data_IF_091897009988
#
_entry.id   IF_091897009988
#
_cell.length_a   1.000
_cell.length_b   1.000
_cell.length_c   1.000
_cell.angle_alpha   90.00
_cell.angle_beta   90.00
_cell.angle_gamma   90.00
#
_symmetry.space_group_name_H-M   'P 1'
#
loop_
_entity.id
_entity.type
_entity.pdbx_description
1 polymer ?
#
# COMPACT_ATOMS: atom_id res chain seq x y z
N UNK A 1 -11.34 -12.72 5.30
CA UNK A 1 -12.07 -13.66 6.76
C UNK A 1 -11.43 -13.48 7.64
N UNK A 2 -10.93 -13.38 8.43
CA UNK A 2 -9.91 -13.67 9.68
C UNK A 2 -10.04 -15.24 9.79
N UNK A 3 -8.99 -15.73 9.68
CA UNK A 3 -8.98 -17.54 10.55
C UNK A 3 -8.51 -17.38 12.18
N UNK A 4 -8.11 -16.04 12.49
CA UNK A 4 -7.39 -16.21 14.07
C UNK A 4 -8.28 -16.74 15.04
N UNK A 5 -9.74 -16.91 15.14
CA UNK A 5 -10.67 -17.50 16.15
C UNK A 5 -10.79 -19.30 15.38
N UNK A 6 -10.23 -19.15 14.47
CA UNK A 6 -10.20 -21.06 14.29
C UNK A 6 -9.33 -21.96 15.68
N UNK A 7 -9.83 -22.53 15.96
CA UNK A 7 -9.17 -23.55 16.97
C UNK A 7 -8.36 -24.55 16.37
N UNK A 8 -7.11 -24.47 16.16
CA UNK A 8 -6.08 -25.27 15.52
C UNK A 8 -5.79 -26.41 15.85
N UNK A 9 -6.50 -26.80 16.88
CA UNK A 9 -6.37 -28.20 18.02
C UNK A 9 -7.74 -28.77 17.74
N UNK A 10 -8.68 -28.35 17.27
CA UNK A 10 -9.82 -29.26 16.46
C UNK A 10 -9.69 -29.94 15.12
N UNK A 11 -10.36 -31.41 15.36
CA UNK A 11 -10.73 -32.11 14.57
C UNK A 11 -11.50 -31.51 12.76
N UNK A 12 -11.78 -30.56 12.93
CA UNK A 12 -12.65 -30.08 11.95
C UNK A 12 -11.59 -28.39 11.57
N UNK A 13 -10.89 -28.48 12.07
CA UNK A 13 -10.08 -27.21 11.78
C UNK A 13 -9.61 -26.95 10.21
N UNK A 14 -9.14 -27.97 10.03
CA UNK A 14 -8.58 -28.09 7.90
C UNK A 14 -9.98 -27.77 7.08
N UNK A 15 -11.35 -28.33 7.79
CA UNK A 15 -12.77 -28.36 6.86
C UNK A 15 -12.93 -26.84 7.14
N UNK A 16 -12.99 -26.43 8.15
CA UNK A 16 -12.90 -25.00 8.87
C UNK A 16 -12.69 -23.81 7.83
N UNK A 17 -11.21 -24.11 8.39
CA UNK A 17 -10.35 -23.77 7.32
C UNK A 17 -10.26 -23.77 6.06
N UNK A 18 -10.61 -24.63 5.10
CA UNK A 18 -10.96 -24.51 3.42
C UNK A 18 -12.52 -24.27 3.55
N UNK A 19 -13.61 -24.47 4.40
CA UNK A 19 -14.90 -23.52 4.05
C UNK A 19 -14.65 -21.70 3.70
N UNK A 20 -13.38 -21.10 4.96
CA UNK A 20 -13.40 -19.93 4.93
C UNK A 20 -12.96 -19.33 4.29
N UNK A 21 -11.63 -20.08 3.51
CA UNK A 21 -10.86 -20.20 2.24
C UNK A 21 -11.64 -19.72 0.58
N UNK A 22 -12.57 -20.67 0.84
CA UNK A 22 -13.95 -20.89 -0.07
C UNK A 22 -14.73 -19.65 -0.14
N UNK A 23 -15.17 -19.29 1.04
CA UNK A 23 -16.30 -18.09 1.37
C UNK A 23 -15.73 -16.62 0.93
N UNK A 24 -14.02 -16.53 1.07
CA UNK A 24 -13.42 -15.39 1.31
C UNK A 24 -13.28 -15.42 -0.74
N UNK A 25 -13.12 -16.51 -1.58
CA UNK A 25 -12.85 -16.56 -2.74
C UNK A 25 -13.97 -15.98 -3.53
N UNK A 26 -15.13 -17.00 -2.82
CA UNK A 26 -16.49 -16.26 -3.32
C UNK A 26 -16.99 -14.71 -3.47
N UNK A 27 -16.50 -13.95 -1.87
CA UNK A 27 -16.50 -12.31 -1.86
C UNK A 27 -15.53 -11.81 -2.85
N UNK A 28 -15.00 -12.33 -2.85
CA UNK A 28 -13.62 -11.48 -3.67
C UNK A 28 -14.12 -11.67 -5.66
N UNK A 29 -14.38 -12.35 -5.72
CA UNK A 29 -15.39 -13.03 -7.07
C UNK A 29 -16.75 -11.88 -7.28
N UNK A 30 -17.41 -12.36 -6.18
CA UNK A 30 -18.74 -11.96 -6.00
C UNK A 30 -18.27 -9.64 -6.33
N UNK A 31 -17.53 -9.58 -5.24
CA UNK A 31 -17.09 -7.53 -5.34
C UNK A 31 -16.25 -7.35 -6.79
N UNK A 32 -15.95 -8.04 -7.48
CA UNK A 32 -15.29 -7.94 -9.04
C UNK A 32 -16.32 -8.07 -9.69
N UNK A 33 -17.16 -9.13 -9.52
CA UNK A 33 -18.17 -9.18 -10.72
C UNK A 33 -19.35 -7.83 -10.51
N UNK A 34 -19.50 -7.73 -9.38
CA UNK A 34 -20.46 -6.40 -8.84
C UNK A 34 -19.79 -5.23 -9.51
N UNK A 35 -18.60 -4.64 -9.59
CA UNK A 35 -18.23 -3.80 -10.06
C UNK A 35 -17.75 -3.65 -11.76
N UNK A 36 -17.93 -4.96 -12.69
CA UNK A 36 -18.10 -5.17 -13.82
C UNK A 36 -19.14 -5.04 -14.22
N UNK A 37 -20.35 -5.21 -13.20
CA UNK A 37 -21.30 -5.21 -13.77
C UNK A 37 -22.30 -3.33 -13.18
N UNK A 38 -21.49 -2.63 -13.03
CA UNK A 38 -21.43 -1.56 -12.37
C UNK A 38 -21.07 -0.29 -13.60
N UNK A 39 -20.70 0.46 -13.14
CA UNK A 39 -19.93 1.81 -13.58
C UNK A 39 -18.80 1.17 -13.89
N UNK A 40 -18.18 0.46 -13.86
CA UNK A 40 -16.86 -0.04 -13.82
C UNK A 40 -15.25 1.09 -13.75
N UNK A 41 -15.46 1.96 -13.18
CA UNK A 41 -14.53 3.12 -12.96
C UNK A 41 -14.12 3.38 -12.12
N UNK A 42 -12.44 3.64 -11.71
CA UNK A 42 -11.82 3.29 -10.70
C UNK A 42 -12.37 4.20 -9.41
N UNK A 43 -13.23 5.09 -9.54
CA UNK A 43 -13.94 5.77 -9.04
C UNK A 43 -14.68 4.63 -8.03
N UNK A 44 -15.53 3.87 -9.24
CA UNK A 44 -16.39 2.89 -8.32
C UNK A 44 -15.80 1.58 -7.71
N UNK A 45 -14.55 1.53 -7.98
CA UNK A 45 -13.33 0.48 -7.51
C UNK A 45 -13.56 0.74 -6.02
N UNK A 46 -12.77 2.32 -6.22
CA UNK A 46 -12.39 2.77 -4.67
C UNK A 46 -13.33 3.02 -3.85
N UNK A 47 -15.05 3.16 -4.44
CA UNK A 47 -15.85 2.90 -3.52
C UNK A 47 -16.30 1.36 -2.98
N UNK A 48 -16.22 0.16 -4.03
CA UNK A 48 -16.15 -0.77 -3.50
C UNK A 48 -15.35 -1.67 -2.52
N UNK A 49 -13.80 -0.70 -2.55
CA UNK A 49 -13.21 -0.96 -1.89
C UNK A 49 -13.22 -0.28 -0.74
N UNK A 50 -13.63 0.92 -0.14
CA UNK A 50 -13.74 1.22 1.25
C UNK A 50 -14.94 0.37 1.94
N UNK A 51 -16.07 -0.38 1.02
CA UNK A 51 -17.54 -1.04 1.31
C UNK A 51 -16.56 -2.80 2.11
N UNK A 52 -16.22 -2.95 1.40
CA UNK A 52 -15.27 -4.39 1.39
C UNK A 52 -13.80 -4.64 1.91
N UNK A 53 -13.36 -3.90 1.75
CA UNK A 53 -11.95 -4.34 2.25
C UNK A 53 -11.80 -4.39 3.38
N UNK A 54 -10.77 -5.23 4.14
CA UNK A 54 -10.48 -5.69 5.58
C UNK A 54 -8.63 -5.22 5.44
N UNK A 55 -8.74 -4.67 4.72
CA UNK A 55 -6.83 -4.07 4.85
C UNK A 55 -6.77 -3.04 5.53
N UNK A 56 -6.36 -2.60 6.74
CA UNK A 56 -5.81 -1.60 7.46
C UNK A 56 -5.42 -0.79 6.82
N UNK A 57 -4.57 -0.95 6.13
CA UNK A 57 -3.09 -0.06 5.22
C UNK A 57 -4.34 0.89 4.24
N UNK A 58 -5.24 0.37 3.56
CA UNK A 58 -5.88 0.98 2.15
C UNK A 58 -7.59 1.46 2.60
N UNK A 59 -8.20 0.69 3.56
CA UNK A 59 -9.80 0.96 3.41
C UNK A 59 -10.39 1.74 3.84
N UNK A 60 -9.73 2.67 4.20
CA UNK A 60 -10.37 4.34 4.39
C UNK A 60 -10.16 5.37 3.16
N UNK A 61 -9.07 4.59 1.97
CA UNK A 61 -8.02 5.73 1.12
C UNK A 61 -8.85 5.25 -0.26
N UNK A 62 -10.04 4.30 -0.48
CA UNK A 62 -10.56 3.60 -1.31
C UNK A 62 -9.58 2.31 -2.02
N UNK A 63 -8.82 1.63 -1.44
CA UNK A 63 -8.06 0.94 -1.45
C UNK A 63 -6.57 1.16 -2.30
N UNK A 64 -6.54 2.60 -2.09
CA UNK A 64 -5.30 2.80 -3.00
C UNK A 64 -3.74 3.02 -2.48
N UNK A 65 -2.87 2.22 -3.38
CA UNK A 65 -1.70 2.18 -2.54
C UNK A 65 -0.73 2.55 -3.97
N UNK A 66 -0.21 3.92 -3.45
CA UNK A 66 0.67 4.86 -4.24
C UNK A 66 2.31 4.46 -4.00
N UNK A 67 3.19 4.77 -4.72
CA UNK A 67 4.68 4.76 -5.08
C UNK A 67 4.81 3.05 -4.52
N UNK A 68 4.62 2.16 -5.06
CA UNK A 68 4.75 0.98 -5.01
C UNK A 68 5.96 0.64 -5.96
N UNK A 69 7.05 0.26 -5.24
CA UNK A 69 8.08 -0.27 -5.83
C UNK A 69 8.41 -1.53 -5.79
N UNK A 70 9.38 -2.36 -6.82
CA UNK A 70 9.14 -3.60 -7.43
C UNK A 70 9.80 -4.57 -5.98
N UNK A 71 9.33 -5.70 -5.36
CA UNK A 71 9.80 -6.09 -3.97
C UNK A 71 9.01 -6.01 -2.84
N UNK A 72 8.65 -4.67 -2.65
CA UNK A 72 7.68 -3.91 -1.74
C UNK A 72 6.90 -5.08 -0.89
N UNK A 73 5.91 -5.60 -1.84
CA UNK A 73 4.89 -6.07 -1.72
C UNK A 73 5.12 -7.71 -1.69
N UNK A 74 4.24 -8.98 -1.07
CA UNK A 74 3.97 -10.01 -1.25
C UNK A 74 4.18 -10.76 -2.48
N UNK A 75 4.74 -11.57 -2.82
CA UNK A 75 5.11 -12.08 -4.18
C UNK A 75 3.83 -11.57 -5.18
N UNK A 76 2.88 -12.52 -4.95
CA UNK A 76 1.36 -12.70 -5.75
C UNK A 76 1.12 -10.86 -6.50
N UNK A 77 1.01 -10.38 -5.28
CA UNK A 77 1.24 -8.73 -5.36
C UNK A 77 1.83 -7.95 -6.11
N UNK A 78 2.75 -8.23 -6.12
CA UNK A 78 4.24 -7.88 -6.79
C UNK A 78 4.21 -8.32 -8.21
N UNK A 79 4.39 -9.37 -8.22
CA UNK A 79 4.35 -10.36 -10.10
C UNK A 79 2.95 -9.84 -10.06
N UNK A 80 1.54 -9.75 -10.16
CA UNK A 80 0.39 -8.68 -11.02
C UNK A 80 0.79 -7.81 -11.18
N UNK A 81 0.87 -6.69 -10.26
CA UNK A 81 1.58 -4.83 -10.70
C UNK A 81 2.68 -4.90 -11.24
N UNK A 82 3.31 -5.78 -11.42
CA UNK A 82 4.68 -5.63 -12.66
C UNK A 82 4.74 -6.42 -13.44
N UNK A 83 3.94 -7.09 -13.72
CA UNK A 83 3.57 -7.67 -15.10
C UNK A 83 3.71 -6.79 -16.44
N UNK A 84 4.60 -6.72 -16.97
CA UNK A 84 4.65 -5.98 -18.12
C UNK A 84 4.07 -5.76 -19.13
N UNK A 85 2.82 -7.14 -19.30
CA UNK A 85 1.73 -6.69 -20.13
C UNK A 85 0.16 -5.81 -19.41
N UNK A 86 0.77 -5.58 -18.49
CA UNK A 86 -0.36 -4.69 -17.24
C UNK A 86 -0.71 -3.24 -17.85
N UNK A 87 -2.17 -3.14 -18.28
CA UNK A 87 -2.63 -2.16 -18.03
C UNK A 87 -3.52 -1.44 -17.85
N UNK A 88 -3.14 -0.12 -17.82
CA UNK A 88 -4.15 0.49 -16.65
C UNK A 88 -5.72 0.31 -16.83
N UNK A 89 -6.66 0.48 -15.82
CA UNK A 89 -7.68 -0.70 -16.11
C UNK A 89 -7.58 -1.82 -16.05
N UNK A 90 -6.88 -2.80 -16.15
CA UNK A 90 -6.80 -4.04 -15.87
C UNK A 90 -7.32 -4.54 -14.11
N UNK A 91 -8.04 -5.40 -14.31
CA UNK A 91 -8.69 -5.94 -13.04
C UNK A 91 -7.97 -7.66 -12.82
N UNK A 92 -8.02 -8.06 -11.40
CA UNK A 92 -7.71 -9.35 -11.39
C UNK A 92 -7.88 -9.72 -9.72
N UNK A 93 -7.72 -11.32 -8.96
CA UNK A 93 -7.76 -11.68 -8.35
C UNK A 93 -6.71 -12.30 -8.10
N UNK A 94 -5.76 -12.37 -6.63
CA UNK A 94 -4.79 -12.41 -6.39
C UNK A 94 -4.83 -13.31 -5.14
N UNK A 95 -4.13 -14.37 -4.75
CA UNK A 95 -4.50 -15.34 -3.58
C UNK A 95 -2.90 -14.95 -3.05
N UNK A 96 -3.02 -14.88 -1.89
CA UNK A 96 -1.47 -15.06 -0.72
C UNK A 96 -2.02 -15.97 -0.16
N UNK A 97 -1.50 -16.66 1.16
CA UNK A 97 -1.77 -17.36 2.08
C UNK A 97 -1.10 -16.87 3.47
N UNK A 98 -1.15 -16.02 3.81
CA UNK A 98 -0.64 -15.21 4.67
C UNK A 98 -1.87 -13.93 4.84
N UNK A 99 -2.32 -12.97 3.51
CA UNK A 99 -2.96 -11.70 3.28
C UNK A 99 -4.42 -11.72 3.03
N UNK A 100 -4.65 -13.16 2.00
CA UNK A 100 -6.23 -14.10 1.76
C UNK A 100 -6.60 -13.34 0.39
N UNK A 101 -7.12 -13.35 0.07
CA UNK A 101 -7.33 -12.91 -1.34
C UNK A 101 -7.85 -10.94 -1.48
N UNK A 102 -6.86 -10.97 -2.79
CA UNK A 102 -7.15 -9.73 -3.14
C UNK A 102 -7.89 -8.67 -4.29
N UNK A 103 -8.63 -8.27 -4.69
CA UNK A 103 -9.33 -7.39 -6.03
C UNK A 103 -8.23 -6.49 -5.97
N UNK A 104 -8.04 -6.64 -7.66
CA UNK A 104 -7.12 -5.88 -7.66
C UNK A 104 -7.78 -4.94 -8.87
N UNK A 105 -7.07 -3.69 -9.19
CA UNK A 105 -7.51 -2.84 -10.10
C UNK A 105 -6.20 -1.73 -10.19
N UNK A 106 -5.85 -1.85 -11.34
CA UNK A 106 -4.05 -1.17 -11.67
C UNK A 106 -4.74 0.35 -12.35
N UNK A 107 -4.21 0.99 -11.65
CA UNK A 107 -4.42 2.90 -12.14
C UNK A 107 -3.66 3.37 -12.92
N UNK A 108 -2.27 2.76 -13.23
CA UNK A 108 -1.13 3.04 -13.87
C UNK A 108 0.20 2.53 -13.18
N UNK A 109 0.94 2.95 -13.95
CA UNK A 109 2.63 3.07 -13.63
C UNK A 109 3.00 4.71 -13.19
N UNK A 110 3.36 4.67 -11.68
CA UNK A 110 4.26 6.03 -11.01
C UNK A 110 5.55 6.71 -11.63
N UNK A 111 6.28 7.52 -11.53
CA UNK A 111 7.15 7.74 -11.43
C UNK A 111 8.20 7.33 -11.13
N UNK A 112 9.37 6.34 -11.85
CA UNK A 112 10.51 5.12 -11.91
C UNK A 112 10.92 5.52 -10.34
N UNK A 113 11.02 4.37 -9.47
CA UNK A 113 11.24 5.56 -7.73
C UNK A 113 12.69 5.75 -8.03
N UNK A 114 13.97 5.08 -8.66
CA UNK A 114 15.27 5.79 -8.81
C UNK A 114 15.04 7.54 -9.12
N UNK A 115 14.04 8.03 -9.83
CA UNK A 115 13.79 9.22 -10.20
C UNK A 115 12.89 9.91 -9.45
N UNK A 116 12.21 9.66 -8.14
CA UNK A 116 12.08 9.91 -6.80
C UNK A 116 13.07 9.82 -6.08
N UNK A 117 13.72 9.10 -5.97
CA UNK A 117 15.12 8.88 -5.20
C UNK A 117 15.99 9.98 -5.14
N UNK A 118 16.71 9.75 -7.01
CA UNK A 118 17.46 11.48 -7.62
C UNK A 118 16.65 12.88 -6.97
N UNK A 119 15.85 12.68 -7.46
CA UNK A 119 14.90 14.22 -7.17
C UNK A 119 15.11 14.29 -6.07
N UNK A 120 14.84 13.66 -4.63
CA UNK A 120 14.98 13.98 -2.80
C UNK A 120 16.57 14.47 -3.46
N UNK A 121 17.18 13.44 -3.27
CA UNK A 121 19.12 13.44 -3.09
C UNK A 121 19.23 15.04 -3.68
N UNK A 122 19.31 15.48 -4.71
CA UNK A 122 19.27 16.57 -5.08
C UNK A 122 18.47 17.70 -4.63
N UNK A 123 17.25 17.74 -4.22
CA UNK A 123 16.65 18.93 -3.35
C UNK A 123 17.24 18.49 -1.69
N UNK A 124 17.67 17.58 -1.05
CA UNK A 124 18.53 17.82 0.18
C UNK A 124 19.94 18.36 -0.20
N UNK A 125 20.53 17.74 -1.15
CA UNK A 125 21.92 18.64 -1.49
C UNK A 125 21.92 20.22 -1.74
N UNK A 126 20.71 20.89 -2.10
CA UNK A 126 20.65 22.11 -2.52
C UNK A 126 20.41 22.95 -1.59
N UNK A 127 19.27 22.16 -0.28
CA UNK A 127 19.19 22.31 0.73
C UNK A 127 20.38 22.44 1.77
N UNK A 128 21.26 21.64 1.88
CA UNK A 128 22.50 21.51 2.71
C UNK A 128 23.23 22.57 2.01
N UNK A 129 23.24 23.06 0.54
CA UNK A 129 24.67 23.92 0.16
C UNK A 129 23.83 25.55 0.15
N UNK A 130 22.42 25.42 0.66
CA UNK A 130 21.73 26.58 0.60
C UNK A 130 22.24 27.27 1.92
N UNK A 131 21.88 26.10 2.93
CA UNK A 131 22.33 25.97 5.09
C UNK A 131 23.68 26.58 4.80
N UNK A 132 24.43 26.04 4.10
CA UNK A 132 26.36 26.05 4.07
C UNK A 132 26.79 27.56 3.79
N UNK A 133 26.04 27.86 2.52
CA UNK A 133 26.61 29.58 2.35
C UNK A 133 25.88 30.55 3.01
N UNK A 134 24.44 30.13 3.73
CA UNK A 134 23.98 31.06 4.75
C UNK A 134 24.17 31.30 6.14
N UNK A 135 24.98 30.35 6.74
CA UNK A 135 25.63 30.11 7.80
C UNK A 135 26.97 30.44 8.07
N UNK A 136 27.64 30.59 6.74
CA UNK A 136 29.24 30.85 6.04
C UNK A 136 29.28 31.66 7.20
N UNK A 137 30.58 31.90 8.06
CA UNK A 137 30.75 33.00 9.22
C UNK A 137 30.12 33.35 10.18
N UNK A 138 29.05 32.74 10.83
CA UNK A 138 27.89 32.42 11.59
C UNK A 138 28.96 31.64 12.10
N UNK A 139 29.18 32.25 13.69
CA UNK A 139 29.70 31.38 15.22
C UNK A 139 28.30 31.44 16.21
N UNK A 140 27.91 30.45 16.62
CA UNK A 140 26.90 30.24 17.43
C UNK A 140 27.58 30.33 18.88
N UNK A 141 27.61 31.20 19.53
CA UNK A 141 27.75 31.79 20.91
C UNK A 141 26.70 31.27 21.68
N UNK A 142 27.18 30.45 22.94
CA UNK A 142 26.24 30.06 23.62
C UNK A 142 25.85 31.31 24.82
N UNK A 143 24.71 31.96 25.17
CA UNK A 143 24.07 32.82 25.49
C UNK A 143 23.96 31.56 27.36
N UNK A 144 24.83 32.46 28.28
CA UNK A 144 24.68 31.81 30.08
C UNK A 144 23.44 32.56 30.19
N UNK A 145 22.50 33.24 29.59
CA UNK A 145 20.99 33.92 30.43
C UNK A 145 20.64 32.95 29.85
N UNK A 146 20.71 32.73 28.19
CA UNK A 146 19.62 31.97 27.86
C UNK A 146 19.43 29.97 28.43
N UNK A 147 20.84 29.72 28.39
CA UNK A 147 20.77 28.48 29.33
C UNK A 147 20.56 28.37 30.43
N UNK A 148 19.87 29.46 31.10
CA UNK A 148 19.49 29.38 32.97
C UNK A 148 17.77 29.29 32.34
N UNK A 149 17.06 28.96 31.65
CA UNK A 149 15.64 29.37 31.18
C UNK A 149 15.61 27.74 30.80
N UNK A 150 16.25 26.94 29.64
CA UNK A 150 16.39 25.44 29.91
C UNK A 150 16.61 24.70 30.91
N UNK A 151 15.91 24.32 31.51
CA UNK A 151 15.98 23.39 32.59
C UNK A 151 14.73 22.72 32.91
#
# INVERSE_FOLDING_TARGET
MSTSDLDSSSDTYDTDLATRKDEAKAKAEDALAQWKAGDATEDSFAALANEYSQDPGSNTTGGLYEQVYQGQMVTEFNDWCFDPARQTGDTGIIHNESTGYHVMYFVGYDQPYWEIQVSADLVNDAVDTFYEEKTEGYTAEQSSFGMSFVG
#
